data_IF_089988849190
#
_entry.id   IF_089988849190
#
_cell.length_a   1.000
_cell.length_b   1.000
_cell.length_c   1.000
_cell.angle_alpha   90.00
_cell.angle_beta   90.00
_cell.angle_gamma   90.00
#
_symmetry.space_group_name_H-M   'P 1'
#
loop_
_entity.id
_entity.type
_entity.pdbx_description
1 polymer ?
#
# COMPACT_ATOMS: atom_id res chain seq x y z
N UNK A 1 -10.15 -15.43 0.79
CA UNK A 1 -10.30 -16.27 1.72
C UNK A 1 -9.96 -15.55 3.09
N UNK A 2 -10.79 -15.04 4.15
CA UNK A 2 -10.34 -14.60 5.27
C UNK A 2 -10.47 -16.04 6.30
N UNK A 3 -9.18 -15.83 7.25
CA UNK A 3 -8.77 -16.65 8.45
C UNK A 3 -8.17 -16.19 9.48
N UNK A 4 -9.28 -15.66 10.65
CA UNK A 4 -9.09 -15.56 11.66
C UNK A 4 -7.67 -16.20 12.28
N UNK A 5 -7.38 -14.41 13.18
CA UNK A 5 -5.95 -15.09 13.62
C UNK A 5 -6.22 -14.32 14.76
N UNK A 6 -5.72 -14.90 16.16
CA UNK A 6 -6.18 -14.61 17.50
C UNK A 6 -5.24 -13.10 17.78
N UNK A 7 -3.88 -12.99 16.87
CA UNK A 7 -2.49 -12.38 17.07
C UNK A 7 -2.32 -11.86 15.89
N UNK A 8 -1.19 -11.13 15.74
CA UNK A 8 0.09 -10.81 14.63
C UNK A 8 1.11 -11.35 14.42
N UNK A 9 1.00 -12.55 15.13
CA UNK A 9 1.64 -13.85 15.36
C UNK A 9 2.63 -13.80 13.28
N UNK A 10 3.80 -13.85 13.42
CA UNK A 10 4.50 -13.96 12.12
C UNK A 10 4.58 -15.77 11.60
N UNK A 11 4.35 -16.99 12.70
CA UNK A 11 4.16 -17.98 12.44
C UNK A 11 2.95 -18.43 11.57
N UNK A 12 1.91 -17.21 11.71
CA UNK A 12 0.26 -18.05 10.92
C UNK A 12 0.72 -17.40 9.54
N UNK A 13 1.05 -16.30 9.26
CA UNK A 13 1.70 -16.08 7.55
C UNK A 13 2.43 -16.35 6.52
N UNK A 14 3.35 -17.46 7.75
CA UNK A 14 4.18 -18.57 7.26
C UNK A 14 3.73 -20.15 6.97
N UNK A 15 3.15 -20.19 7.93
CA UNK A 15 2.08 -21.32 7.68
C UNK A 15 1.10 -21.35 6.86
N UNK A 16 0.16 -20.15 6.59
CA UNK A 16 -0.41 -19.69 5.40
C UNK A 16 0.06 -20.17 3.78
N UNK A 17 1.12 -19.32 3.91
CA UNK A 17 1.86 -19.11 2.69
C UNK A 17 2.91 -20.06 2.37
N UNK A 18 2.93 -21.61 2.82
CA UNK A 18 3.96 -22.33 2.73
C UNK A 18 4.04 -22.96 1.69
N UNK A 19 2.80 -23.22 0.95
CA UNK A 19 2.81 -23.87 -0.41
C UNK A 19 2.76 -22.44 -1.33
N UNK A 20 2.77 -21.46 -1.29
CA UNK A 20 2.51 -20.38 -2.35
C UNK A 20 4.13 -19.98 -3.01
N UNK A 21 3.63 -20.07 -3.87
CA UNK A 21 4.87 -19.67 -5.24
C UNK A 21 4.66 -18.04 -6.03
N UNK A 22 5.16 -16.91 -5.97
CA UNK A 22 4.67 -15.69 -6.77
C UNK A 22 5.18 -14.56 -5.71
N UNK A 23 4.46 -13.78 -6.33
CA UNK A 23 4.51 -12.60 -5.60
C UNK A 23 3.09 -11.65 -4.62
N UNK A 24 3.52 -11.49 -3.36
CA UNK A 24 2.73 -11.11 -2.59
C UNK A 24 3.10 -9.62 -2.19
N UNK A 25 1.98 -8.57 -2.82
CA UNK A 25 1.21 -7.33 -2.61
C UNK A 25 1.12 -7.08 -1.32
N UNK A 26 1.64 -6.49 -0.37
CA UNK A 26 1.81 -6.21 1.04
C UNK A 26 1.94 -5.11 1.49
N UNK A 27 1.36 -4.08 2.72
CA UNK A 27 1.69 -3.13 3.44
C UNK A 27 2.48 -2.84 3.80
N UNK A 28 3.70 -3.48 3.41
CA UNK A 28 5.00 -3.48 4.74
C UNK A 28 4.99 -3.97 6.07
N UNK A 29 3.98 -4.69 6.51
CA UNK A 29 4.54 -4.99 7.93
C UNK A 29 5.90 -5.82 7.67
N UNK A 30 6.37 -5.94 9.49
CA UNK A 30 7.64 -6.33 9.25
C UNK A 30 7.29 -8.44 8.80
N UNK A 31 6.11 -8.56 9.42
CA UNK A 31 5.74 -9.98 9.32
C UNK A 31 5.90 -10.42 7.79
N UNK A 32 5.87 -9.56 6.73
CA UNK A 32 5.16 -10.17 5.36
C UNK A 32 7.15 -10.07 4.91
N UNK A 33 7.88 -9.16 5.20
CA UNK A 33 9.17 -9.41 4.70
C UNK A 33 10.07 -10.40 5.65
N UNK A 34 9.69 -11.32 6.23
CA UNK A 34 10.44 -12.40 7.30
C UNK A 34 9.54 -14.03 5.81
N UNK A 35 8.48 -13.32 4.84
CA UNK A 35 7.75 -14.62 4.11
C UNK A 35 9.06 -14.99 2.76
N UNK A 36 9.75 -13.14 2.30
CA UNK A 36 10.67 -13.61 1.43
C UNK A 36 11.71 -14.08 1.58
N UNK A 37 12.08 -14.45 2.89
CA UNK A 37 13.31 -14.95 3.63
C UNK A 37 13.14 -16.08 3.95
N UNK A 38 11.99 -16.64 4.46
CA UNK A 38 11.63 -17.67 4.46
C UNK A 38 11.25 -18.95 3.77
N UNK A 39 10.68 -17.93 2.64
CA UNK A 39 9.57 -19.31 2.37
C UNK A 39 10.23 -18.87 0.22
N UNK A 40 10.88 -20.22 -0.14
CA UNK A 40 11.45 -20.33 -1.12
C UNK A 40 10.69 -19.89 -2.36
N UNK A 41 10.64 -19.02 -3.21
CA UNK A 41 10.00 -19.13 -4.56
C UNK A 41 8.44 -17.57 -3.79
N UNK A 42 9.03 -17.44 -2.60
CA UNK A 42 7.25 -16.33 -2.59
C UNK A 42 8.62 -15.01 -2.22
N UNK A 43 8.07 -13.70 -3.22
CA UNK A 43 8.96 -12.48 -3.52
C UNK A 43 7.37 -11.39 -2.46
N UNK A 44 8.06 -10.66 -1.80
CA UNK A 44 7.36 -9.43 -1.26
C UNK A 44 7.01 -8.65 -2.30
N UNK A 45 6.02 -8.17 -2.10
CA UNK A 45 6.53 -6.18 -3.17
C UNK A 45 5.50 -5.57 -2.15
N UNK A 46 6.14 -4.35 -1.86
CA UNK A 46 5.37 -3.32 -1.39
C UNK A 46 4.38 -2.29 -1.60
N UNK A 47 3.36 -1.79 -1.00
CA UNK A 47 2.20 -1.12 -1.70
C UNK A 47 3.01 0.39 -1.67
N UNK A 48 2.48 0.95 -3.05
CA UNK A 48 3.11 2.71 -3.21
C UNK A 48 1.93 3.28 -2.43
N UNK A 49 0.69 2.94 -2.36
CA UNK A 49 -0.45 3.64 -1.43
C UNK A 49 -0.11 4.01 -0.22
N UNK A 50 0.91 3.03 0.46
CA UNK A 50 1.01 2.76 1.79
C UNK A 50 2.46 3.65 2.06
N UNK A 51 2.87 3.74 0.54
CA UNK A 51 4.32 4.46 1.17
C UNK A 51 4.00 5.96 0.75
N UNK A 52 3.27 6.70 0.20
CA UNK A 52 3.05 7.55 -0.27
C UNK A 52 2.19 8.42 1.31
N UNK A 53 1.53 7.45 1.68
CA UNK A 53 0.48 7.89 2.89
C UNK A 53 1.25 8.75 3.99
N UNK A 54 2.25 8.50 4.50
CA UNK A 54 3.32 9.67 4.99
C UNK A 54 3.20 11.01 4.79
N UNK A 55 4.10 11.22 3.47
CA UNK A 55 3.72 12.46 1.96
C UNK A 55 2.17 13.12 2.52
N UNK A 56 1.25 12.22 2.07
CA UNK A 56 -0.12 12.36 2.10
C UNK A 56 -0.50 13.37 3.45
N UNK A 57 -0.21 12.59 4.77
CA UNK A 57 -0.55 13.64 6.02
C UNK A 57 0.33 14.72 6.13
N UNK A 58 1.81 14.78 5.87
CA UNK A 58 2.22 15.73 6.05
C UNK A 58 1.68 16.77 5.21
N UNK A 59 1.17 16.78 3.88
CA UNK A 59 0.89 18.09 3.44
C UNK A 59 -0.55 18.26 3.76
N UNK A 60 -1.62 17.54 4.08
CA UNK A 60 -2.81 17.50 4.77
C UNK A 60 -2.86 18.47 5.88
N UNK A 61 -1.85 18.01 6.94
CA UNK A 61 -1.57 18.87 8.12
C UNK A 61 -0.80 20.16 7.99
N UNK A 62 -0.16 20.62 6.65
CA UNK A 62 0.58 21.83 6.43
C UNK A 62 -0.41 23.20 6.35
N UNK A 63 -0.16 24.63 6.88
CA UNK A 63 -0.34 25.17 6.87
C UNK A 63 -1.40 25.85 5.23
N UNK A 64 -2.74 25.24 6.02
CA UNK A 64 -3.56 25.94 4.30
C UNK A 64 -3.34 27.09 3.87
N UNK A 65 -3.50 28.12 5.06
CA UNK A 65 -3.54 29.91 4.64
C UNK A 65 -2.03 30.38 4.11
N UNK A 66 -1.37 28.98 3.65
CA UNK A 66 -0.18 29.19 2.70
C UNK A 66 -0.15 28.86 1.50
N UNK A 67 -0.81 28.56 0.60
CA UNK A 67 -0.91 27.69 -0.64
C UNK A 67 0.68 27.24 -1.09
N UNK A 68 1.28 28.54 -1.30
CA UNK A 68 2.76 28.10 -2.10
C UNK A 68 3.80 27.30 -1.48
N UNK A 69 3.77 27.87 0.26
CA UNK A 69 4.66 26.80 0.86
C UNK A 69 4.24 25.40 1.13
N UNK A 70 3.11 24.69 0.73
CA UNK A 70 2.67 23.23 0.35
C UNK A 70 3.10 22.85 -0.55
N UNK A 71 3.20 23.72 -1.89
CA UNK A 71 3.15 22.97 -2.67
C UNK A 71 5.06 23.10 -3.21
N UNK A 72 5.28 24.16 -2.41
CA UNK A 72 7.00 24.01 -2.24
C UNK A 72 7.67 22.76 -1.58
N UNK A 73 6.70 22.21 -0.73
CA UNK A 73 7.29 21.35 0.28
C UNK A 73 8.05 19.82 -0.07
N UNK A 74 9.07 19.36 0.21
CA UNK A 74 9.40 17.98 -0.19
C UNK A 74 8.41 17.24 0.08
N UNK A 75 7.16 16.87 1.13
CA UNK A 75 6.38 16.23 0.68
C UNK A 75 5.10 16.07 0.02
N UNK A 76 5.04 17.68 -1.01
CA UNK A 76 4.27 17.65 -1.84
C UNK A 76 5.12 17.37 -3.15
N UNK A 77 6.19 17.16 -3.41
CA UNK A 77 6.98 16.97 -4.02
C UNK A 77 7.60 15.70 -4.60
N UNK A 78 7.22 15.03 -3.15
CA UNK A 78 7.35 13.44 -3.26
C UNK A 78 6.09 13.06 -3.77
N UNK A 79 4.59 13.53 -3.57
CA UNK A 79 3.66 13.04 -3.80
C UNK A 79 3.33 13.46 -5.52
N UNK A 80 3.66 14.37 -6.03
CA UNK A 80 3.77 14.47 -7.34
C UNK A 80 4.69 13.81 -8.27
N UNK A 81 5.70 13.52 -7.53
CA UNK A 81 6.60 12.36 -9.03
C UNK A 81 5.86 10.86 -8.46
N UNK A 82 5.29 10.72 -7.06
CA UNK A 82 4.91 9.49 -6.84
C UNK A 82 3.46 9.73 -7.84
N UNK A 83 2.42 10.57 -8.19
CA UNK A 83 1.33 10.60 -9.23
C UNK A 83 2.09 10.14 -10.10
N UNK A 84 2.82 10.61 -10.80
CA UNK A 84 3.52 10.54 -12.05
C UNK A 84 3.44 8.66 -12.22
N UNK A 85 3.93 7.78 -11.48
CA UNK A 85 3.77 6.43 -11.83
C UNK A 85 2.58 6.27 -12.19
N UNK A 86 1.85 6.77 -11.29
CA UNK A 86 0.17 5.89 -11.37
C UNK A 86 -0.20 6.44 -12.75
N UNK A 87 0.04 7.49 -12.62
CA UNK A 87 -0.54 8.27 -14.42
C UNK A 87 -0.19 7.10 -15.04
N UNK A 88 1.07 7.16 -15.53
CA UNK A 88 1.33 6.00 -16.69
C UNK A 88 1.14 4.27 -16.52
N UNK A 89 0.87 4.30 -15.23
CA UNK A 89 0.42 2.41 -15.02
C UNK A 89 -0.93 2.18 -15.04
N UNK A 90 -1.53 3.37 -15.08
CA UNK A 90 -2.99 3.70 -15.30
C UNK A 90 -3.20 3.25 -16.97
N UNK A 91 -2.58 4.43 -17.60
CA UNK A 91 -2.67 4.20 -19.02
C UNK A 91 -2.10 3.04 -19.56
N UNK A 92 -1.56 2.25 -19.02
CA UNK A 92 -1.12 0.81 -19.33
C UNK A 92 -1.56 -0.38 -18.90
N UNK A 93 -2.67 -0.15 -18.27
CA UNK A 93 -3.84 -0.84 -17.46
C UNK A 93 -4.15 -2.41 -18.14
N UNK A 94 -4.86 -1.62 -19.51
CA UNK A 94 -5.14 -2.58 -20.71
C UNK A 94 -4.28 -3.15 -21.52
N UNK A 95 -3.23 -2.85 -21.31
CA UNK A 95 -2.08 -3.61 -21.83
C UNK A 95 -2.22 -5.01 -21.39
N UNK A 96 -1.47 -6.31 -22.70
CA UNK A 96 -1.06 -7.45 -22.47
C UNK A 96 0.15 -7.11 -20.97
N UNK A 97 0.17 -8.02 -20.15
CA UNK A 97 1.10 -8.11 -19.32
C UNK A 97 3.12 -7.85 -19.77
N UNK A 98 3.03 -8.89 -20.45
CA UNK A 98 4.44 -8.26 -21.68
C UNK A 98 4.63 -6.84 -22.19
N UNK A 99 3.57 -6.16 -22.52
CA UNK A 99 3.76 -4.92 -23.35
C UNK A 99 3.90 -3.74 -22.31
N UNK A 100 3.32 -4.49 -20.47
CA UNK A 100 3.13 -3.56 -19.48
C UNK A 100 4.57 -3.27 -18.92
N UNK A 101 5.08 -4.60 -19.44
CA UNK A 101 6.13 -4.45 -18.49
C UNK A 101 7.23 -4.04 -18.96
N UNK A 102 7.28 -4.22 -21.00
CA UNK A 102 8.47 -3.54 -21.51
C UNK A 102 8.01 -1.72 -21.56
N UNK A 103 6.84 -1.23 -21.34
CA UNK A 103 6.19 0.24 -21.30
C UNK A 103 6.95 0.36 -19.68
N UNK A 104 6.85 -0.41 -18.36
CA UNK A 104 7.42 -0.02 -17.27
C UNK A 104 8.77 0.29 -17.06
N UNK A 105 9.20 -0.83 -17.88
CA UNK A 105 10.76 -0.43 -17.85
C UNK A 105 11.57 0.32 -18.55
N UNK A 106 10.77 1.14 -19.51
CA UNK A 106 11.08 2.36 -20.47
C UNK A 106 10.38 3.46 -20.34
N UNK A 107 9.43 3.38 -18.92
CA UNK A 107 8.65 4.70 -19.06
C UNK A 107 8.49 5.47 -17.42
N UNK A 108 8.29 4.17 -16.58
CA UNK A 108 8.32 3.90 -15.49
C UNK A 108 9.60 3.87 -14.13
N UNK A 109 10.55 2.97 -14.93
CA UNK A 109 11.64 2.63 -14.24
C UNK A 109 12.54 3.92 -13.95
N UNK A 110 13.25 4.22 -14.75
CA UNK A 110 13.80 5.87 -14.92
C UNK A 110 13.11 6.68 -13.93
N UNK A 111 11.98 7.08 -14.28
CA UNK A 111 10.85 8.14 -12.75
C UNK A 111 11.24 7.33 -11.21
N UNK A 112 11.01 6.08 -11.48
CA UNK A 112 11.11 5.63 -9.75
C UNK A 112 12.05 5.81 -9.31
N UNK A 113 13.57 5.82 -10.33
CA UNK A 113 14.90 5.61 -10.33
C UNK A 113 15.56 6.76 -9.62
N UNK A 114 15.14 7.79 -10.53
CA UNK A 114 15.04 9.05 -10.14
C UNK A 114 14.14 9.82 -8.94
N UNK A 115 13.39 8.96 -8.56
CA UNK A 115 12.41 9.14 -7.48
C UNK A 115 13.67 8.79 -6.15
N UNK A 116 14.09 7.70 -6.26
CA UNK A 116 14.92 7.23 -5.35
C UNK A 116 16.02 7.86 -4.67
N UNK A 117 17.31 8.46 -5.96
CA UNK A 117 17.66 9.72 -6.22
C UNK A 117 17.79 10.69 -5.33
N UNK A 118 16.53 11.48 -5.46
CA UNK A 118 15.95 12.57 -5.03
C UNK A 118 16.11 12.31 -3.68
N UNK A 119 15.25 11.34 -3.08
CA UNK A 119 15.19 10.86 -1.95
C UNK A 119 15.81 10.60 -0.91
N UNK A 120 16.95 9.85 -1.38
CA UNK A 120 17.67 9.86 -0.47
C UNK A 120 18.96 11.54 -0.65
N UNK A 121 18.81 12.24 -1.67
CA UNK A 121 19.32 13.78 -1.56
C UNK A 121 18.87 13.96 -0.84
N UNK A 122 17.29 14.09 -0.53
CA UNK A 122 16.41 14.99 0.43
C UNK A 122 16.91 14.53 1.83
N UNK A 123 17.16 13.67 1.81
CA UNK A 123 17.23 12.66 3.73
C UNK A 123 18.95 13.40 4.00
N UNK A 124 20.04 13.14 3.01
CA UNK A 124 21.19 13.56 3.25
C UNK A 124 21.23 15.52 3.53
N UNK A 125 20.56 16.01 2.67
CA UNK A 125 20.62 17.35 3.15
C UNK A 125 20.02 18.00 4.53
N UNK A 126 19.71 17.10 5.35
CA UNK A 126 19.37 17.61 6.83
C UNK A 126 18.34 18.41 6.61
N UNK A 127 17.35 18.99 5.20
CA UNK A 127 16.67 19.47 5.41
C UNK A 127 14.99 19.69 5.95
N UNK A 128 14.97 18.57 6.10
CA UNK A 128 13.58 17.47 6.98
C UNK A 128 13.98 16.96 7.94
N UNK A 129 13.32 17.29 9.04
CA UNK A 129 13.74 16.95 10.43
C UNK A 129 13.10 14.75 10.27
N UNK A 130 14.28 14.38 10.63
CA UNK A 130 13.50 12.73 10.28
C UNK A 130 12.48 12.55 10.99
N UNK A 131 12.13 13.05 12.56
CA UNK A 131 11.21 12.53 13.32
C UNK A 131 9.85 13.53 12.18
N UNK A 132 9.73 13.99 11.69
CA UNK A 132 8.71 14.97 11.26
C UNK A 132 8.09 13.50 10.25
N UNK A 133 6.74 13.56 9.79
CA UNK A 133 5.67 13.01 8.96
C UNK A 133 6.32 12.96 7.46
N UNK A 134 7.04 13.92 6.78
CA UNK A 134 8.00 13.69 5.90
C UNK A 134 9.00 12.82 5.99
N UNK A 135 9.80 13.28 6.90
CA UNK A 135 11.32 12.30 7.30
C UNK A 135 10.66 11.04 7.48
N UNK A 136 9.64 10.70 8.25
CA UNK A 136 9.50 9.14 8.08
C UNK A 136 8.97 8.70 7.26
N UNK A 137 8.55 9.07 6.64
CA UNK A 137 7.92 9.07 4.72
C UNK A 137 9.32 8.58 3.84
N UNK A 138 10.23 9.82 3.53
CA UNK A 138 11.58 9.35 3.35
C UNK A 138 12.22 8.31 3.84
N UNK A 139 12.50 8.57 4.69
CA UNK A 139 13.20 7.23 5.81
C UNK A 139 12.68 5.64 4.98
N UNK A 140 10.70 5.71 5.14
CA UNK A 140 10.37 4.35 4.85
C UNK A 140 10.81 4.49 3.78
N UNK A 141 11.06 5.30 2.25
CA UNK A 141 10.68 4.49 0.54
C UNK A 141 11.94 4.07 0.77
N UNK A 142 13.12 5.06 1.38
CA UNK A 142 14.35 4.62 1.20
C UNK A 142 14.94 3.07 2.18
N UNK A 143 14.56 2.96 3.26
CA UNK A 143 14.61 1.04 3.56
C UNK A 143 13.81 0.05 2.45
N UNK A 144 12.67 0.52 1.83
CA UNK A 144 11.81 -0.07 1.01
C UNK A 144 12.22 -0.13 -0.30
N UNK A 145 13.01 0.31 -0.62
CA UNK A 145 13.36 0.49 -1.99
C UNK A 145 12.91 -0.54 -2.96
N UNK A 146 13.65 -1.88 -2.73
CA UNK A 146 14.21 -3.08 -3.12
C UNK A 146 12.45 -3.71 -3.59
N UNK A 147 11.83 -3.31 -1.90
CA UNK A 147 10.83 -4.07 -2.53
C UNK A 147 9.66 -3.16 -3.00
N UNK A 148 9.45 -1.96 -3.27
CA UNK A 148 8.68 -1.09 -3.90
C UNK A 148 9.24 -1.00 -5.43
N UNK A 149 10.41 -1.55 -5.80
CA UNK A 149 10.91 -1.90 -7.29
C UNK A 149 10.12 -3.52 -7.69
N UNK A 150 9.95 -3.88 -6.85
CA UNK A 150 9.04 -5.36 -7.54
C UNK A 150 8.58 -5.08 -8.69
N UNK A 151 7.23 -4.00 -8.57
CA UNK A 151 6.86 -4.11 -9.36
C UNK A 151 6.81 -4.07 -11.31
N UNK A 152 8.16 -3.59 -11.22
CA UNK A 152 8.88 -3.34 -12.21
C UNK A 152 9.30 -4.97 -12.84
N UNK A 153 9.39 -5.66 -12.13
CA UNK A 153 10.10 -7.50 -12.50
C UNK A 153 8.78 -7.59 -13.33
N UNK A 154 7.16 -7.56 -13.30
CA UNK A 154 6.63 -8.23 -13.97
C UNK A 154 5.63 -7.68 -14.22
N UNK A 155 4.36 -7.26 -15.30
CA UNK A 155 3.69 -6.31 -15.52
C UNK A 155 2.44 -6.86 -14.91
N UNK A 156 2.02 -8.04 -14.54
CA UNK A 156 0.93 -8.67 -13.75
C UNK A 156 0.76 -8.19 -12.04
N UNK A 157 2.01 -7.90 -11.72
CA UNK A 157 2.46 -7.38 -10.26
C UNK A 157 1.65 -6.03 -10.14
N UNK A 158 0.74 -5.76 -9.70
CA UNK A 158 0.21 -4.07 -9.28
C UNK A 158 0.78 -3.72 -8.25
N UNK A 159 1.07 -2.18 -8.84
CA UNK A 159 1.80 -1.01 -8.17
C UNK A 159 1.39 -0.68 -6.55
N UNK A 160 0.20 -1.29 -6.50
CA UNK A 160 -0.53 -1.44 -4.90
C UNK A 160 -1.68 -2.77 -4.58
N UNK A 161 -2.22 -2.81 -3.24
CA UNK A 161 -2.92 -3.42 -2.99
C UNK A 161 -4.37 -3.03 -2.71
N UNK A 162 -4.58 -1.70 -3.47
CA UNK A 162 -5.96 -1.46 -3.16
C UNK A 162 -6.94 -1.87 -3.77
N UNK A 163 -6.94 -2.76 -4.22
CA UNK A 163 -7.88 -3.79 -5.02
C UNK A 163 -8.43 -5.03 -4.11
N UNK A 164 -7.49 -5.41 -3.16
CA UNK A 164 -7.72 -6.59 -1.83
C UNK A 164 -8.18 -5.31 -1.05
N UNK A 165 -8.19 -4.46 -0.80
CA UNK A 165 -7.89 -3.35 0.06
C UNK A 165 -9.80 -3.01 0.58
N UNK A 166 -10.14 -2.35 -0.83
CA UNK A 166 -11.32 -2.35 -1.36
C UNK A 166 -12.58 -3.74 -1.47
N UNK A 167 -11.92 -4.99 -1.69
CA UNK A 167 -12.30 -6.08 -1.26
C UNK A 167 -13.19 -6.84 0.00
N UNK A 168 -12.13 -6.31 1.05
CA UNK A 168 -12.14 -6.10 2.75
C UNK A 168 -13.05 -5.03 3.07
N UNK A 169 -12.91 -4.27 2.62
CA UNK A 169 -13.86 -3.06 3.35
C UNK A 169 -15.27 -3.58 3.62
N UNK A 170 -15.85 -4.11 2.66
CA UNK A 170 -17.24 -4.56 3.04
C UNK A 170 -17.35 -5.03 4.69
N UNK A 171 -15.97 -6.06 4.96
CA UNK A 171 -16.08 -6.71 6.04
C UNK A 171 -15.74 -6.06 6.73
N UNK A 172 -14.60 -4.97 7.03
CA UNK A 172 -14.30 -4.07 8.17
C UNK A 172 -15.41 -3.16 8.55
N UNK A 173 -16.34 -2.86 7.20
CA UNK A 173 -17.38 -1.72 7.66
C UNK A 173 -18.11 -2.85 8.65
N UNK A 174 -18.63 -3.85 8.08
CA UNK A 174 -19.52 -4.77 8.89
C UNK A 174 -18.74 -4.61 10.14
N UNK A 175 -17.61 -4.99 10.60
CA UNK A 175 -16.81 -5.25 11.92
C UNK A 175 -17.08 -3.84 12.88
N UNK A 176 -17.03 -2.83 12.62
CA UNK A 176 -17.12 -1.79 12.56
C UNK A 176 -18.63 -1.44 13.17
N UNK A 177 -19.64 -1.58 13.06
CA UNK A 177 -20.90 -1.78 13.16
C UNK A 177 -21.62 -3.11 14.42
N UNK A 178 -20.61 -3.82 14.02
CA UNK A 178 -20.55 -5.20 15.36
C UNK A 178 -20.13 -4.64 16.35
N UNK A 179 -19.05 -4.26 16.15
CA UNK A 179 -17.91 -3.98 17.63
C UNK A 179 -18.95 -2.94 18.57
N UNK A 180 -19.95 -2.17 18.29
CA UNK A 180 -20.37 -0.68 18.61
C UNK A 180 -21.51 -1.08 19.12
N UNK A 181 -22.61 -2.32 19.24
CA UNK A 181 -24.14 -2.87 19.77
C UNK A 181 -23.81 -2.50 21.31
N UNK A 182 -24.35 -1.72 21.53
CA UNK A 182 -24.62 -1.56 23.18
C UNK A 182 -25.40 -2.57 23.85
N UNK A 183 -26.39 -2.91 23.08
CA UNK A 183 -27.51 -3.64 23.64
C UNK A 183 -27.36 -5.16 22.76
N UNK A 184 -28.21 -5.72 23.63
CA UNK A 184 -28.63 -7.04 22.60
C UNK A 184 -29.40 -7.39 21.65
N UNK A 185 -30.02 -6.28 21.66
CA UNK A 185 -31.55 -5.95 20.98
C UNK A 185 -30.22 -5.07 19.50
N UNK A 186 -29.58 -4.27 19.68
CA UNK A 186 -28.47 -3.83 18.25
C UNK A 186 -28.23 -5.17 17.46
N UNK A 187 -27.17 -6.10 18.48
CA UNK A 187 -26.90 -6.88 18.00
C UNK A 187 -27.80 -7.78 17.07
N UNK A 188 -28.83 -7.66 17.72
CA UNK A 188 -30.13 -9.13 16.65
C UNK A 188 -30.58 -8.53 15.27
N UNK A 189 -30.63 -6.81 15.28
CA UNK A 189 -31.14 -6.19 14.17
C UNK A 189 -30.26 -6.55 12.98
N UNK A 190 -28.52 -6.48 13.10
CA UNK A 190 -27.72 -6.80 12.49
C UNK A 190 -27.58 -8.02 11.67
N UNK A 191 -28.04 -9.08 12.52
CA UNK A 191 -28.18 -10.89 12.41
C UNK A 191 -29.05 -10.70 11.07
N UNK A 192 -30.33 -9.87 11.36
CA UNK A 192 -31.59 -10.23 10.29
C UNK A 192 -31.33 -9.11 9.19
N UNK A 193 -30.38 -8.29 8.82
CA UNK A 193 -29.84 -7.33 7.79
C UNK A 193 -28.72 -8.35 6.65
N UNK A 194 -27.86 -9.11 7.71
CA UNK A 194 -26.94 -10.34 6.89
C UNK A 194 -28.28 -11.32 6.48
N UNK A 195 -29.21 -11.74 7.49
CA UNK A 195 -29.63 -12.88 6.39
C UNK A 195 -30.39 -12.43 5.72
N UNK A 196 -30.80 -11.06 5.22
CA UNK A 196 -31.49 -10.93 4.13
C UNK A 196 -31.45 -10.64 2.93
N UNK A 197 -29.70 -10.33 3.10
CA UNK A 197 -29.06 -10.01 1.91
C UNK A 197 -28.72 -11.36 1.47
N UNK A 198 -28.37 -12.14 2.13
CA UNK A 198 -28.49 -13.72 1.85
C UNK A 198 -29.00 -14.69 1.42
N UNK A 199 -30.21 -13.80 1.71
CA UNK A 199 -31.48 -14.53 0.62
C UNK A 199 -31.72 -14.03 -0.60
N UNK A 200 -32.03 -12.62 -0.57
CA UNK A 200 -31.80 -11.95 -2.22
C UNK A 200 -31.04 -12.34 -3.28
N UNK A 201 -29.89 -13.20 -3.03
CA UNK A 201 -28.97 -13.77 -3.92
C UNK A 201 -29.17 -14.70 -4.53
N UNK A 202 -30.42 -15.59 -4.62
CA UNK A 202 -30.68 -16.99 -4.44
C UNK A 202 -31.79 -17.12 -5.55
#
# INVERSE_FOLDING_TARGET
IYEYQKGRDHEKPLEFYRNYKGVLVTDSLEQYHLLDKKLPGVTNANCWAHARRAFADAVKAADKKNPLSVKTSVAYQALQKIAEFYRIDTELKELPATDRLTQRQTRIKPLVEDFFAWAKQQAAECTVPPKSRTGQGLNFVIHQENYLKVFLTDGDIPIDNSASERAIRTFCIGKKNWMFHNTAKGARSEERRVGKECRSRW
#
